data_IF_798635373117
#
_entry.id   IF_798635373117
#
_cell.length_a   1.000
_cell.length_b   1.000
_cell.length_c   1.000
_cell.angle_alpha   90.00
_cell.angle_beta   90.00
_cell.angle_gamma   90.00
#
_symmetry.space_group_name_H-M   'P 1'
#
loop_
_entity.id
_entity.type
_entity.pdbx_description
1 polymer ?
#
# COMPACT_ATOMS: atom_id res chain seq x y z
N UNK A 1 -17.09 -20.12 9.00
CA UNK A 1 -16.69 -18.76 9.55
C UNK A 1 -15.44 -18.79 8.86
N UNK A 2 -15.20 -18.32 8.04
CA UNK A 2 -13.72 -17.56 7.35
C UNK A 2 -13.94 -16.55 8.36
N UNK A 3 -12.89 -16.98 9.22
CA UNK A 3 -12.19 -15.53 10.04
C UNK A 3 -11.43 -14.62 9.91
N UNK A 4 -11.83 -13.33 10.34
CA UNK A 4 -11.67 -11.32 9.95
C UNK A 4 -10.04 -11.89 9.44
N UNK A 5 -9.18 -12.42 9.93
CA UNK A 5 -7.83 -12.72 9.56
C UNK A 5 -7.15 -13.34 8.06
N UNK A 6 -8.16 -14.04 7.74
CA UNK A 6 -7.67 -14.58 6.62
C UNK A 6 -8.34 -13.19 5.30
N UNK A 7 -9.11 -12.66 5.60
CA UNK A 7 -9.60 -11.53 4.92
C UNK A 7 -8.90 -10.44 4.67
N UNK A 8 -7.74 -10.35 6.21
CA UNK A 8 -6.64 -9.56 5.99
C UNK A 8 -5.42 -9.57 5.27
N UNK A 9 -5.17 -11.02 4.63
CA UNK A 9 -4.33 -11.63 4.44
C UNK A 9 -4.41 -11.29 2.67
N UNK A 10 -5.17 -11.32 2.31
CA UNK A 10 -5.57 -11.22 1.08
C UNK A 10 -5.76 -9.95 0.44
N UNK A 11 -5.47 -9.15 0.80
CA UNK A 11 -5.82 -7.72 1.04
C UNK A 11 -4.11 -7.19 0.80
N UNK A 12 -2.78 -7.82 1.24
CA UNK A 12 -1.97 -7.11 1.03
C UNK A 12 -1.52 -7.48 -0.69
N UNK A 13 -0.82 -6.26 -0.84
CA UNK A 13 -0.57 -6.04 -2.13
C UNK A 13 0.69 -6.58 -2.12
N UNK A 14 1.11 -6.72 -3.50
CA UNK A 14 2.35 -7.41 -4.37
C UNK A 14 3.51 -6.39 -4.34
N UNK A 15 4.81 -6.33 -4.30
CA UNK A 15 5.79 -5.54 -4.57
C UNK A 15 5.55 -4.77 -5.81
N UNK A 16 5.53 -3.42 -5.76
CA UNK A 16 5.15 -2.73 -6.80
C UNK A 16 6.34 -2.65 -7.73
N UNK A 17 6.62 -3.03 -9.24
CA UNK A 17 7.42 -2.95 -9.86
C UNK A 17 8.11 -4.31 -10.32
N UNK A 18 7.59 -5.59 -9.45
CA UNK A 18 7.73 -6.62 -9.86
C UNK A 18 9.17 -6.56 -9.96
N UNK A 19 10.07 -7.53 -10.67
CA UNK A 19 11.59 -7.47 -11.11
C UNK A 19 12.54 -6.53 -10.82
N UNK A 20 11.93 -5.58 -11.13
CA UNK A 20 13.09 -5.02 -11.78
C UNK A 20 13.38 -4.04 -9.82
N UNK A 21 11.76 -3.57 -9.16
CA UNK A 21 12.20 -3.75 -7.06
C UNK A 21 12.58 -4.70 -6.85
N UNK A 22 12.94 -6.11 -7.04
CA UNK A 22 13.23 -7.10 -6.58
C UNK A 22 14.79 -7.33 -6.82
N UNK A 23 15.29 -6.55 -7.70
CA UNK A 23 16.84 -6.77 -8.44
C UNK A 23 17.54 -5.57 -7.73
N UNK A 24 16.47 -4.74 -8.07
CA UNK A 24 17.49 -3.67 -6.88
C UNK A 24 17.54 -3.55 -5.29
N UNK A 25 16.76 -4.89 -5.23
CA UNK A 25 16.64 -4.64 -3.78
C UNK A 25 17.81 -6.03 -3.38
N UNK A 26 17.96 -6.61 -4.12
CA UNK A 26 18.74 -7.47 -4.52
C UNK A 26 20.01 -7.01 -4.71
N UNK A 27 20.30 -6.14 -5.79
CA UNK A 27 21.95 -5.45 -5.90
C UNK A 27 22.03 -4.55 -4.55
N UNK A 28 20.72 -3.71 -4.18
CA UNK A 28 21.23 -2.73 -2.79
C UNK A 28 22.16 -3.79 -1.60
N UNK A 29 21.20 -5.07 -1.19
CA UNK A 29 22.03 -6.01 -0.17
C UNK A 29 23.44 -6.68 -0.58
N UNK A 30 23.68 -7.16 -2.27
CA UNK A 30 24.60 -7.29 -2.37
C UNK A 30 25.87 -6.12 -2.42
N UNK A 31 25.20 -5.06 -2.44
CA UNK A 31 26.34 -3.80 -2.21
C UNK A 31 26.53 -3.66 -0.53
N UNK A 32 25.69 -3.60 -0.02
CA UNK A 32 25.95 -3.98 1.41
C UNK A 32 26.70 -5.36 2.02
N UNK A 33 26.72 -6.28 1.56
CA UNK A 33 27.80 -7.08 2.17
C UNK A 33 28.79 -7.06 1.38
N UNK A 34 28.83 -6.86 0.43
CA UNK A 34 30.25 -6.29 -0.32
C UNK A 34 31.29 -5.70 0.08
N UNK A 35 30.32 -3.97 1.22
CA UNK A 35 31.12 -3.32 1.87
C UNK A 35 31.43 -4.26 3.52
N UNK A 36 30.98 -4.62 3.70
CA UNK A 36 30.99 -5.45 5.14
C UNK A 36 32.10 -6.42 4.91
N UNK A 37 31.67 -7.59 3.82
CA UNK A 37 33.38 -8.35 3.22
C UNK A 37 34.96 -7.23 3.71
N UNK A 38 34.80 -6.31 2.64
CA UNK A 38 35.40 -5.63 2.48
C UNK A 38 36.11 -4.74 4.17
N UNK A 39 35.51 -4.44 5.32
CA UNK A 39 35.76 -3.96 6.36
C UNK A 39 36.98 -4.67 6.82
N UNK A 40 36.76 -5.72 6.41
CA UNK A 40 38.28 -6.64 7.44
C UNK A 40 38.02 -6.89 9.12
N UNK A 41 36.78 -6.54 9.19
CA UNK A 41 36.60 -7.11 10.84
C UNK A 41 35.33 -8.20 11.11
N UNK A 42 35.14 -9.09 10.19
CA UNK A 42 34.75 -10.05 10.47
C UNK A 42 35.42 -11.47 10.09
N UNK A 43 35.75 -12.77 10.84
CA UNK A 43 36.32 -13.67 10.66
C UNK A 43 35.81 -14.33 9.65
N UNK A 44 35.60 -14.36 8.36
CA UNK A 44 34.95 -15.62 7.53
C UNK A 44 35.40 -16.91 7.29
N UNK A 45 36.53 -17.36 8.49
CA UNK A 45 37.21 -18.69 8.46
C UNK A 45 36.14 -19.34 9.34
N UNK A 46 35.23 -18.57 10.11
CA UNK A 46 34.52 -19.03 10.79
C UNK A 46 32.75 -19.59 10.91
N UNK A 47 31.99 -20.15 11.24
CA UNK A 47 30.53 -20.24 10.59
C UNK A 47 30.30 -18.96 11.40
N UNK A 48 30.19 -18.33 12.57
CA UNK A 48 30.14 -17.35 13.17
C UNK A 48 29.93 -15.94 12.14
N UNK A 49 31.26 -15.94 11.90
CA UNK A 49 31.36 -14.82 10.71
C UNK A 49 30.63 -14.73 9.61
N UNK A 50 30.55 -15.58 9.17
CA UNK A 50 28.97 -16.05 8.05
C UNK A 50 27.78 -15.64 8.90
N UNK A 51 27.20 -16.19 10.12
CA UNK A 51 26.15 -15.74 10.86
C UNK A 51 26.37 -14.20 11.09
N UNK A 52 27.40 -13.26 11.22
CA UNK A 52 27.25 -12.17 11.81
C UNK A 52 27.17 -11.31 10.01
N UNK A 53 27.74 -11.88 9.25
CA UNK A 53 27.28 -10.85 7.66
C UNK A 53 26.18 -11.26 7.45
N UNK A 54 25.58 -12.71 7.69
CA UNK A 54 24.49 -12.85 7.21
C UNK A 54 22.69 -12.54 7.50
N UNK A 55 23.04 -12.29 9.01
CA UNK A 55 21.82 -12.29 10.06
C UNK A 55 21.27 -11.05 9.59
N UNK A 56 21.73 -10.02 9.96
CA UNK A 56 21.68 -8.50 10.05
C UNK A 56 20.37 -8.18 8.25
N UNK A 57 21.08 -9.36 7.40
CA UNK A 57 20.72 -8.91 6.06
C UNK A 57 19.43 -9.85 5.98
N UNK A 58 19.34 -10.81 6.91
CA UNK A 58 17.51 -11.61 6.63
C UNK A 58 16.75 -11.60 5.91
N UNK A 59 15.93 -9.91 6.77
CA UNK A 59 15.02 -9.27 6.74
C UNK A 59 14.84 -8.87 5.05
N UNK A 60 15.83 -8.52 4.61
CA UNK A 60 16.11 -7.85 3.04
C UNK A 60 15.84 -8.86 2.51
N UNK A 61 16.59 -10.42 2.71
CA UNK A 61 16.43 -11.95 1.71
C UNK A 61 14.58 -12.19 1.62
N UNK A 62 14.23 -12.36 3.45
CA UNK A 62 13.35 -12.55 3.16
C UNK A 62 11.59 -11.63 2.74
N UNK A 63 12.68 -10.02 2.68
CA UNK A 63 11.66 -9.17 1.92
C UNK A 63 11.22 -9.52 0.15
N UNK A 64 12.06 -10.59 -0.48
CA UNK A 64 12.25 -10.84 -1.64
C UNK A 64 10.50 -11.96 -1.74
N UNK A 65 10.95 -12.74 -1.21
CA UNK A 65 9.63 -13.54 -1.03
C UNK A 65 7.99 -12.63 -0.92
N UNK A 66 7.81 -11.91 0.29
CA UNK A 66 7.00 -10.91 0.52
C UNK A 66 7.05 -9.83 1.99
N UNK A 67 6.01 -9.05 2.43
CA UNK A 67 6.40 -8.15 3.23
C UNK A 67 6.14 -9.30 4.68
N UNK A 68 5.26 -10.46 4.49
CA UNK A 68 5.30 -11.21 5.55
C UNK A 68 6.88 -11.92 6.01
N UNK A 69 7.01 -12.68 4.80
CA UNK A 69 8.18 -13.06 5.34
C UNK A 69 9.32 -12.35 5.97
N UNK A 70 9.41 -11.34 5.41
CA UNK A 70 10.34 -9.99 5.71
C UNK A 70 10.09 -9.24 7.13
N UNK A 71 9.30 -9.71 7.99
CA UNK A 71 8.67 -9.46 9.08
C UNK A 71 8.92 -10.54 9.75
N UNK A 72 8.91 -11.65 10.01
CA UNK A 72 9.31 -12.81 10.29
C UNK A 72 10.29 -12.95 10.28
N UNK A 73 11.34 -12.48 9.10
CA UNK A 73 12.69 -12.56 9.25
C UNK A 73 13.40 -11.40 10.24
N UNK A 74 12.99 -10.43 10.39
CA UNK A 74 13.19 -9.44 10.81
C UNK A 74 13.29 -9.58 12.78
N UNK A 75 11.93 -10.18 13.36
CA UNK A 75 12.09 -11.08 14.60
C UNK A 75 13.11 -11.68 14.57
N UNK A 76 13.32 -12.81 13.63
CA UNK A 76 13.82 -13.80 13.46
C UNK A 76 16.05 -13.27 13.38
N UNK A 77 16.29 -12.49 12.56
CA UNK A 77 17.72 -11.81 12.67
C UNK A 77 17.78 -11.19 14.10
N UNK A 78 16.80 -10.30 14.89
CA UNK A 78 17.13 -9.86 16.04
C UNK A 78 17.38 -10.57 17.37
N UNK A 79 16.26 -11.88 17.17
CA UNK A 79 16.59 -13.25 18.17
C UNK A 79 17.60 -13.70 18.19
N UNK A 80 18.35 -14.19 16.99
CA UNK A 80 19.48 -14.50 16.44
C UNK A 80 20.90 -13.46 16.85
N UNK A 81 20.58 -12.00 16.69
CA UNK A 81 21.80 -11.01 17.47
C UNK A 81 21.81 -10.90 19.06
N UNK A 82 20.75 -11.10 19.12
CA UNK A 82 20.63 -11.00 20.98
C UNK A 82 21.06 -12.12 20.98
N UNK A 83 20.61 -14.01 20.98
CA UNK A 83 21.49 -15.08 20.81
C UNK A 83 23.06 -15.02 21.20
N UNK A 84 23.62 -14.57 20.28
CA UNK A 84 24.87 -14.11 20.13
C UNK A 84 25.70 -12.64 20.59
N UNK A 85 24.66 -12.44 21.66
CA UNK A 85 25.00 -11.79 22.78
C UNK A 85 25.08 -10.19 22.61
N UNK A 86 24.40 -9.94 21.49
CA UNK A 86 23.82 -8.76 21.29
C UNK A 86 24.98 -7.39 20.89
N UNK A 87 26.05 -7.82 19.67
CA UNK A 87 26.67 -7.28 19.34
C UNK A 87 26.53 -5.72 18.74
N UNK A 88 26.84 -4.14 19.33
CA UNK A 88 26.73 -3.01 19.27
C UNK A 88 26.52 -3.35 17.66
N UNK A 89 27.74 -3.80 16.59
CA UNK A 89 28.16 -4.08 15.45
C UNK A 89 26.95 -4.53 14.20
N UNK A 90 26.48 -5.36 15.07
CA UNK A 90 24.67 -6.36 14.25
C UNK A 90 23.82 -5.45 14.43
N UNK A 91 23.35 -4.92 15.81
CA UNK A 91 22.41 -3.69 14.99
C UNK A 91 22.74 -2.78 13.97
N UNK A 92 23.75 -1.99 14.15
CA UNK A 92 23.97 -1.14 13.55
C UNK A 92 24.01 -1.70 11.96
N UNK A 93 24.31 -2.59 11.92
CA UNK A 93 24.15 -3.16 10.68
C UNK A 93 22.59 -3.36 9.80
N UNK A 94 21.73 -3.79 11.21
CA UNK A 94 20.37 -4.05 11.00
C UNK A 94 19.68 -2.58 10.47
N UNK A 95 20.33 -1.79 10.68
CA UNK A 95 19.66 -0.13 10.22
C UNK A 95 19.32 -0.20 9.04
N UNK A 96 19.75 -0.48 8.30
CA UNK A 96 19.69 -0.11 6.69
C UNK A 96 18.39 -1.02 5.95
N UNK A 97 18.78 -2.51 6.85
CA UNK A 97 17.39 -3.62 6.51
C UNK A 97 16.09 -3.16 7.40
N UNK A 98 15.90 -2.66 8.33
CA UNK A 98 14.91 -2.38 9.09
C UNK A 98 14.15 -1.24 8.04
N UNK A 99 15.06 -0.02 8.19
CA UNK A 99 14.32 0.85 7.09
C UNK A 99 13.73 0.53 5.65
N UNK A 100 14.12 -0.28 5.33
CA UNK A 100 13.86 -0.53 3.93
C UNK A 100 12.60 -1.57 4.10
N UNK A 101 12.68 -2.76 5.24
CA UNK A 101 11.53 -3.14 5.45
C UNK A 101 10.28 -3.07 6.71
N UNK A 102 10.35 -1.89 6.66
CA UNK A 102 9.35 -0.75 7.69
C UNK A 102 8.84 0.09 6.69
N UNK A 103 9.58 0.32 5.70
CA UNK A 103 8.76 1.19 4.23
C UNK A 103 8.28 0.33 3.45
N UNK A 104 8.55 -0.88 3.17
CA UNK A 104 7.40 -1.86 2.53
C UNK A 104 6.26 -2.41 3.51
N UNK A 105 6.86 -2.56 4.50
CA UNK A 105 5.40 -3.20 5.44
C UNK A 105 4.55 -1.85 5.26
N UNK A 106 4.80 -1.25 5.58
CA UNK A 106 4.05 0.37 5.84
C UNK A 106 3.31 0.69 4.65
N UNK A 107 3.72 0.40 3.39
CA UNK A 107 3.38 0.07 2.22
C UNK A 107 2.11 -0.86 1.58
N UNK A 108 2.60 -1.66 1.93
CA UNK A 108 2.29 -2.87 1.10
C UNK A 108 1.10 -3.75 2.41
N UNK A 109 1.57 -3.55 3.70
CA UNK A 109 0.23 -4.47 4.89
C UNK A 109 -1.01 -3.89 4.54
N UNK A 110 -2.37 -4.04 4.93
CA UNK A 110 -3.51 -2.93 4.99
C UNK A 110 -3.87 -2.28 6.23
N UNK A 111 -3.91 -1.33 6.18
CA UNK A 111 -3.89 -0.26 7.17
C UNK A 111 -4.19 -0.54 8.89
N UNK A 112 -4.59 -1.58 8.70
CA UNK A 112 -5.03 -2.14 10.25
C UNK A 112 -3.43 -2.89 10.77
N UNK A 113 -3.11 -3.71 9.83
CA UNK A 113 -1.65 -3.97 9.87
C UNK A 113 -0.65 -3.65 10.39
N UNK A 114 -0.32 -2.39 8.90
CA UNK A 114 0.41 -1.63 8.75
C UNK A 114 0.56 -0.68 10.16
N UNK A 115 -0.72 -0.02 10.77
CA UNK A 115 -0.92 0.21 11.80
C UNK A 115 0.22 -0.27 13.53
N UNK A 116 -0.49 -1.77 13.21
CA UNK A 116 0.18 -2.64 14.44
C UNK A 116 1.39 -2.78 14.11
N UNK A 117 1.89 -3.14 12.50
CA UNK A 117 3.94 -3.23 12.68
C UNK A 117 4.12 -1.97 12.97
N UNK A 118 4.15 -0.81 12.67
CA UNK A 118 4.08 0.35 12.93
C UNK A 118 4.97 0.84 14.31
N UNK A 119 3.86 0.23 15.16
CA UNK A 119 3.73 0.49 16.73
C UNK A 119 4.55 -1.13 17.47
N UNK A 120 4.62 -2.15 16.78
CA UNK A 120 4.79 -2.95 17.57
C UNK A 120 6.74 -2.77 17.56
N UNK A 121 7.09 -2.75 16.10
CA UNK A 121 8.68 -2.32 15.93
C UNK A 121 9.11 -1.95 16.73
N UNK A 122 9.47 -0.20 17.76
CA UNK A 122 9.64 0.15 18.33
C UNK A 122 9.32 -0.07 19.99
N UNK A 123 8.20 -1.07 19.95
CA UNK A 123 8.01 -1.24 21.14
C UNK A 123 8.88 -2.35 21.65
N UNK A 124 9.27 -3.75 20.85
CA UNK A 124 10.43 -4.74 20.95
C UNK A 124 11.59 -3.77 20.82
N UNK A 125 12.03 -3.07 20.05
CA UNK A 125 13.15 -2.04 20.67
C UNK A 125 13.35 -1.58 21.97
N UNK A 126 12.06 -0.56 22.51
CA UNK A 126 12.52 -0.26 23.26
C UNK A 126 12.46 -1.63 24.83
N UNK A 127 11.58 -2.36 24.88
CA UNK A 127 11.94 -3.61 25.42
C UNK A 127 13.22 -4.02 25.93
N UNK A 128 13.88 -4.02 24.47
CA UNK A 128 15.57 -4.75 23.89
C UNK A 128 16.33 -3.28 24.67
N UNK A 129 16.13 -2.70 24.60
CA UNK A 129 16.53 -1.28 25.21
C UNK A 129 16.69 -1.22 27.22
N UNK A 130 15.73 -1.28 27.44
CA UNK A 130 15.40 -1.51 29.03
C UNK A 130 16.04 -3.17 29.53
N UNK A 131 15.67 -4.18 28.98
CA UNK A 131 16.24 -5.67 29.36
C UNK A 131 17.95 -5.74 28.98
N UNK A 132 18.44 -5.03 28.41
CA UNK A 132 19.96 -5.39 28.10
C UNK A 132 20.72 -4.15 28.32
N UNK A 133 20.88 -3.70 29.34
CA UNK A 133 21.76 -2.48 29.73
C UNK A 133 23.38 -3.12 29.57
N UNK A 134 24.15 -3.91 29.20
CA UNK A 134 25.13 -4.12 28.89
C UNK A 134 25.25 -3.71 27.53
N UNK A 135 24.35 -3.26 26.27
CA UNK A 135 24.73 -2.73 25.04
C UNK A 135 24.83 -1.17 25.02
N UNK A 136 26.07 -1.00 24.21
CA UNK A 136 26.19 0.74 24.17
C UNK A 136 25.24 1.17 23.49
N UNK A 137 24.68 2.35 24.60
CA UNK A 137 23.21 2.91 24.32
C UNK A 137 22.97 3.29 23.11
N UNK A 138 24.13 3.24 22.43
CA UNK A 138 24.34 4.25 21.24
C UNK A 138 23.71 4.13 20.02
N UNK A 139 23.83 2.94 19.14
CA UNK A 139 23.27 2.11 18.63
C UNK A 139 21.83 1.72 18.26
N UNK A 140 21.71 1.03 19.98
CA UNK A 140 19.54 0.89 19.81
C UNK A 140 18.59 1.89 19.96
N UNK A 141 19.37 2.53 20.76
CA UNK A 141 18.91 4.62 20.34
C UNK A 141 18.40 4.96 19.28
N UNK A 142 20.03 4.72 18.78
CA UNK A 142 19.51 5.16 17.25
C UNK A 142 18.47 4.69 16.18
N UNK A 143 18.87 3.09 16.55
CA UNK A 143 18.43 2.57 15.71
C UNK A 143 16.69 2.66 15.73
N UNK A 144 16.13 2.81 17.19
CA UNK A 144 14.85 2.87 17.75
C UNK A 144 14.30 4.08 17.23
N UNK A 145 15.10 5.38 17.53
CA UNK A 145 14.49 6.85 16.65
C UNK A 145 14.67 6.58 15.22
N UNK A 146 15.04 6.62 14.08
CA UNK A 146 15.10 6.71 13.17
C UNK A 146 14.03 5.21 12.50
N UNK A 147 13.71 4.50 13.12
CA UNK A 147 12.05 3.64 13.36
C UNK A 147 10.71 4.59 13.23
N UNK A 148 11.18 5.23 14.57
CA UNK A 148 9.89 6.07 14.61
C UNK A 148 9.65 6.94 13.96
N UNK A 149 11.03 7.61 13.28
CA UNK A 149 10.72 8.36 12.30
C UNK A 149 10.03 8.09 11.11
N UNK A 150 10.67 6.56 10.58
CA UNK A 150 10.19 6.15 9.19
C UNK A 150 8.98 5.59 9.78
N UNK A 151 8.60 4.83 10.51
CA UNK A 151 7.27 4.76 11.27
C UNK A 151 6.11 5.75 11.25
N UNK A 152 6.51 7.04 11.81
CA UNK A 152 5.21 8.43 11.65
C UNK A 152 5.39 9.25 10.40
N UNK A 153 6.79 8.95 9.38
CA UNK A 153 6.45 9.75 8.29
C UNK A 153 5.74 8.64 7.44
N UNK A 154 5.60 7.63 7.80
CA UNK A 154 4.96 6.49 6.49
C UNK A 154 3.16 6.39 6.85
N UNK A 155 3.39 6.41 8.27
CA UNK A 155 1.90 6.34 8.73
C UNK A 155 1.31 7.51 8.25
N UNK A 156 1.74 8.97 7.90
CA UNK A 156 1.07 10.21 7.37
C UNK A 156 0.85 9.84 5.63
N UNK A 157 1.85 9.05 5.16
CA UNK A 157 1.63 8.93 3.59
C UNK A 157 0.20 8.25 3.67
N UNK A 158 0.50 6.92 4.86
CA UNK A 158 -1.11 6.23 4.12
C UNK A 158 -2.40 6.18 4.73
N UNK A 159 -2.13 7.56 5.59
CA UNK A 159 -3.44 8.30 5.75
C UNK A 159 -3.61 9.43 4.83
N UNK A 160 -2.97 9.90 4.05
CA UNK A 160 -3.24 10.58 3.17
C UNK A 160 -4.03 9.86 1.61
N UNK A 161 -3.52 8.66 1.87
CA UNK A 161 -3.64 7.26 0.68
C UNK A 161 -5.22 6.63 0.98
N UNK A 162 -5.37 6.63 2.14
CA UNK A 162 -6.76 6.66 2.65
C UNK A 162 -7.73 7.07 1.81
N UNK A 163 -7.63 8.65 2.35
CA UNK A 163 -8.27 9.75 2.24
C UNK A 163 -8.26 9.76 0.20
N UNK A 164 -7.51 9.76 -0.40
CA UNK A 164 -7.42 9.55 -1.52
C UNK A 164 -7.65 8.59 -2.50
N UNK A 165 -7.76 7.33 -1.87
CA UNK A 165 -9.03 6.26 -2.56
C UNK A 165 -10.40 6.43 -2.25
N UNK A 166 -10.69 6.79 -0.57
CA UNK A 166 -11.97 7.28 -0.58
C UNK A 166 -12.56 8.17 -1.60
N UNK A 167 -12.03 9.67 -1.78
CA UNK A 167 -12.17 10.59 -2.68
C UNK A 167 -12.30 10.09 -3.99
N UNK A 168 -11.63 9.42 -4.70
CA UNK A 168 -11.44 8.94 -5.97
C UNK A 168 -12.95 7.77 -6.26
N UNK A 169 -13.38 7.06 -4.99
CA UNK A 169 -14.29 6.06 -4.93
C UNK A 169 -15.68 6.91 -5.14
N UNK A 170 -15.62 7.84 -4.51
CA UNK A 170 -16.86 8.84 -4.33
C UNK A 170 -17.01 9.87 -5.88
N UNK A 171 -16.00 10.09 -6.37
CA UNK A 171 -16.01 10.70 -7.65
C UNK A 171 -16.72 9.77 -8.48
N UNK A 172 -16.11 8.49 -8.48
CA UNK A 172 -17.10 7.36 -9.80
C UNK A 172 -18.51 7.55 -9.31
N UNK A 173 -18.80 7.24 -8.27
CA UNK A 173 -19.95 6.87 -7.81
C UNK A 173 -20.78 8.41 -8.14
N UNK A 174 -20.33 9.19 -8.06
CA UNK A 174 -21.16 10.68 -8.18
C UNK A 174 -20.93 10.48 -9.90
N UNK A 175 -19.91 10.23 -10.76
CA UNK A 175 -20.38 10.34 -12.28
C UNK A 175 -21.11 9.41 -12.44
N UNK A 176 -21.16 7.65 -12.25
CA UNK A 176 -21.85 7.16 -12.26
C UNK A 176 -23.72 7.59 -12.44
N UNK A 177 -23.96 8.21 -11.04
CA UNK A 177 -25.11 9.10 -10.99
C UNK A 177 -25.47 9.74 -11.88
N UNK A 178 -24.36 11.00 -11.91
CA UNK A 178 -24.56 12.25 -12.97
C UNK A 178 -25.03 11.01 -14.69
N UNK A 179 -24.16 10.41 -14.88
CA UNK A 179 -24.54 9.80 -15.96
C UNK A 179 -25.80 8.60 -16.09
N UNK A 180 -26.28 8.34 -15.29
CA UNK A 180 -27.71 7.69 -15.31
C UNK A 180 -28.94 9.18 -15.49
N UNK A 181 -28.52 9.42 -14.23
CA UNK A 181 -29.21 11.14 -15.21
C UNK A 181 -29.48 11.75 -15.79
N UNK A 182 -28.52 11.72 -16.68
CA UNK A 182 -28.38 12.34 -18.08
C UNK A 182 -29.15 11.32 -18.96
N UNK A 183 -28.57 9.98 -18.65
CA UNK A 183 -29.32 8.69 -19.87
C UNK A 183 -31.13 9.31 -19.47
N UNK A 184 -31.55 8.93 -18.07
CA UNK A 184 -33.10 9.38 -17.62
C UNK A 184 -33.59 10.77 -18.35
N UNK A 185 -33.28 12.28 -18.00
CA UNK A 185 -33.27 12.97 -19.05
C UNK A 185 -33.17 13.12 -20.07
N UNK A 186 -32.25 12.38 -21.20
CA UNK A 186 -32.32 11.83 -22.54
C UNK A 186 -33.68 11.14 -22.99
N UNK A 187 -34.40 10.15 -22.23
CA UNK A 187 -35.13 9.81 -22.85
C UNK A 187 -36.78 10.13 -22.21
N UNK A 188 -36.82 11.30 -21.34
CA UNK A 188 -37.62 11.61 -21.06
C UNK A 188 -37.71 12.78 -21.80
N UNK A 189 -36.67 14.04 -22.38
CA UNK A 189 -36.62 14.52 -23.74
C UNK A 189 -36.71 14.30 -24.87
N UNK A 190 -36.66 12.72 -24.89
CA UNK A 190 -37.20 12.52 -26.23
C UNK A 190 -38.84 11.82 -26.86
N UNK A 191 -39.31 11.63 -25.47
CA UNK A 191 -41.00 11.64 -25.50
C UNK A 191 -40.99 12.71 -25.24
N UNK A 192 -40.80 13.92 -24.70
CA UNK A 192 -41.69 15.41 -24.66
C UNK A 192 -41.44 15.53 -26.18
N UNK A 193 -40.26 15.41 -26.94
CA UNK A 193 -40.14 16.08 -28.24
C UNK A 193 -41.11 15.37 -29.24
N UNK A 194 -41.03 13.48 -28.86
CA UNK A 194 -42.54 13.06 -29.99
C UNK A 194 -43.92 13.56 -29.64
N UNK A 195 -43.93 14.02 -28.41
CA UNK A 195 -45.42 14.11 -27.96
C UNK A 195 -45.73 15.76 -28.33
N UNK A 196 -44.47 16.42 -28.71
CA UNK A 196 -45.36 17.70 -28.92
C UNK A 196 -45.25 17.61 -30.53
N UNK A 197 -44.28 17.12 -31.47
CA UNK A 197 -44.04 16.91 -32.50
C UNK A 197 -45.12 16.03 -33.21
N UNK A 198 -45.98 14.96 -32.78
CA UNK A 198 -47.37 14.50 -32.66
C UNK A 198 -48.46 15.18 -32.37
N UNK A 199 -48.79 15.89 -31.93
CA UNK A 199 -49.46 17.45 -31.55
C UNK A 199 -49.57 18.16 -32.23
N UNK A 200 -48.60 18.82 -32.92
CA UNK A 200 -48.58 19.59 -33.91
C UNK A 200 -48.51 19.46 -35.64
N UNK A 201 -48.30 17.64 -35.58
CA UNK A 201 -48.93 16.76 -36.81
C UNK A 201 -50.16 16.88 -37.05
N UNK A 202 -50.91 16.59 -35.85
CA UNK A 202 -52.32 16.14 -35.82
C UNK A 202 -53.31 17.28 -36.50
N UNK A 203 -52.88 18.95 -35.64
CA UNK A 203 -53.56 19.99 -35.45
C UNK A 203 -53.04 20.39 -37.20
N UNK A 204 -51.97 20.50 -37.82
CA UNK A 204 -52.07 20.90 -39.30
C UNK A 204 -52.79 19.93 -39.99
N UNK A 205 -52.97 18.38 -39.79
CA UNK A 205 -53.83 17.44 -40.68
C UNK A 205 -55.24 18.05 -40.41
N UNK A 206 -55.65 18.21 -38.84
CA UNK A 206 -56.67 18.71 -38.69
C UNK A 206 -57.50 19.98 -39.18
N UNK A 207 -56.55 20.81 -39.21
CA UNK A 207 -56.52 22.09 -39.70
C UNK A 207 -56.91 22.37 -41.70
N UNK A 208 -56.13 21.58 -42.40
CA UNK A 208 -55.99 20.74 -43.75
C UNK A 208 -57.33 20.53 -44.14
N UNK A 209 -57.72 19.25 -43.57
CA UNK A 209 -59.11 18.71 -43.28
C UNK A 209 -60.31 19.41 -43.51
N UNK A 210 -60.45 20.57 -42.64
CA UNK A 210 -60.93 21.51 -42.56
C UNK A 210 -61.02 22.32 -43.97
N UNK A 211 -60.29 23.02 -43.99
CA UNK A 211 -60.15 23.53 -45.65
C UNK A 211 -61.24 22.91 -46.92
N UNK A 212 -60.55 21.39 -46.96
CA UNK A 212 -60.91 20.65 -47.93
C UNK A 212 -62.62 20.38 -47.48
N UNK A 213 -63.35 20.11 -46.54
CA UNK A 213 -64.48 19.76 -46.24
C UNK A 213 -65.82 21.38 -46.69
N UNK A 214 -65.36 22.74 -46.65
CA UNK A 214 -65.52 23.87 -46.81
C UNK A 214 -65.60 23.89 -48.50
N UNK A 215 -65.12 23.06 -49.21
CA UNK A 215 -65.25 23.34 -50.89
C UNK A 215 -65.80 22.66 -51.52
N UNK A 216 -66.60 21.33 -50.63
CA UNK A 216 -67.22 20.46 -51.50
C UNK A 216 -68.82 20.61 -51.19
N UNK A 217 -68.76 21.50 -49.90
CA UNK A 217 -70.63 21.78 -49.91
C UNK A 217 -71.50 23.47 -50.92
N UNK A 218 -70.64 23.55 -51.91
CA UNK A 218 -71.04 24.87 -52.14
C UNK A 218 -71.26 24.37 -54.09
N UNK A 219 -71.41 23.15 -54.54
CA UNK A 219 -71.74 22.45 -55.67
C UNK A 219 -72.88 21.96 -55.66
#
# INVERSE_FOLDING_TARGET
MGSSWTKGLDEIKPLPGGWILRSLILVATLLTLWIEIRGEHLDLSSLRGWLELVVPHLPLFALLAGVLPAAIGWCLALAVIMALGGDPSLVLAMIFPTIIVVAFGSYLLPWKLAVNFSVFLPSVLLGLYVSTPEMEHDPVVLLGLLIFLAAAAWRSINVYRHRYEQSADHVRDVRAQQARVRGEERTLLAHELHNTSWARRISVEAFGSSDERGRHADD
#
